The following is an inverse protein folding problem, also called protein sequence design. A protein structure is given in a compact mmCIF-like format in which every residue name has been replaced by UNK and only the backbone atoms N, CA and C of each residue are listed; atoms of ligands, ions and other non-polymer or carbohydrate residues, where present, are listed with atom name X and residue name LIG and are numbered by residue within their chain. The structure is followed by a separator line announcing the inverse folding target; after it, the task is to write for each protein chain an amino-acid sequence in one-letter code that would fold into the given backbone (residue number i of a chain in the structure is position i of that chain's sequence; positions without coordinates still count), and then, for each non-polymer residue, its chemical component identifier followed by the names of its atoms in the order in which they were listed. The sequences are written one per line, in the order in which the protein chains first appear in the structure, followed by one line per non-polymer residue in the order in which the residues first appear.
data_IF_327402517655
#
_entry.id   IF_327402517655
#
_cell.length_a   1.000
_cell.length_b   1.000
_cell.length_c   1.000
_cell.angle_alpha   90.00
_cell.angle_beta   90.00
_cell.angle_gamma   90.00
#
_symmetry.space_group_name_H-M   'P 1'
#
loop_
_entity.id
_entity.type
_entity.pdbx_description
1 polymer ?
#
# COMPACT_ATOMS: atom_id res chain seq x y z
N UNK A 1 -2.09 28.70 7.27
CA UNK A 1 -2.60 27.66 6.30
C UNK A 1 -3.45 27.47 5.07
N UNK A 2 -3.55 26.96 4.07
CA UNK A 2 -4.38 27.31 3.04
C UNK A 2 -4.79 26.24 2.83
N UNK A 3 -6.23 25.71 2.21
CA UNK A 3 -6.69 25.11 1.54
C UNK A 3 -7.26 24.54 -0.04
N UNK A 4 -7.24 23.64 -0.43
CA UNK A 4 -7.10 23.63 -1.68
C UNK A 4 -8.21 22.73 -1.93
N UNK A 5 -8.83 22.10 -2.82
CA UNK A 5 -9.58 20.99 -3.41
C UNK A 5 -8.55 20.25 -4.63
N UNK A 6 -8.11 21.16 -5.53
CA UNK A 6 -7.59 20.98 -6.10
C UNK A 6 -5.95 21.57 -6.46
N UNK A 7 -4.52 21.50 -5.89
CA UNK A 7 -3.19 21.74 -6.18
C UNK A 7 -3.14 22.41 -7.53
N UNK A 8 -2.77 23.89 -7.71
CA UNK A 8 -1.85 24.60 -9.03
C UNK A 8 -0.64 23.23 -9.42
N UNK A 9 -0.42 23.01 -10.91
CA UNK A 9 0.91 22.55 -10.86
C UNK A 9 1.75 22.94 -9.79
N UNK A 10 2.40 24.14 -9.83
CA UNK A 10 3.31 24.70 -8.47
C UNK A 10 3.22 23.92 -7.05
N UNK A 11 2.33 24.13 -7.03
CA UNK A 11 2.14 23.46 -5.48
C UNK A 11 2.18 22.18 -5.52
N UNK A 12 1.84 21.26 -6.65
CA UNK A 12 2.06 19.64 -7.13
C UNK A 12 3.59 19.55 -7.01
N UNK A 13 4.20 20.35 -7.10
CA UNK A 13 5.72 20.04 -7.67
C UNK A 13 5.98 20.22 -6.45
N UNK A 14 5.96 21.75 -5.70
CA UNK A 14 6.51 22.14 -4.14
C UNK A 14 6.08 21.05 -2.52
N UNK A 15 5.41 20.14 -3.41
CA UNK A 15 4.54 19.12 -2.42
C UNK A 15 5.59 17.90 -2.32
N UNK A 16 5.78 17.76 -3.65
CA UNK A 16 6.56 16.64 -4.17
C UNK A 16 8.16 16.78 -3.68
N UNK A 17 8.66 17.84 -3.82
CA UNK A 17 10.04 18.37 -3.79
C UNK A 17 10.20 18.15 -1.68
N UNK A 18 9.11 18.42 -1.29
CA UNK A 18 8.51 18.35 0.57
C UNK A 18 8.88 17.23 0.72
N UNK A 19 7.97 16.13 -0.12
CA UNK A 19 7.99 14.80 0.19
C UNK A 19 8.98 14.28 -0.16
N UNK A 20 9.69 14.40 -1.31
CA UNK A 20 11.62 13.74 -1.22
C UNK A 20 12.20 13.95 -0.02
N UNK A 21 12.64 15.56 0.60
CA UNK A 21 13.40 15.77 1.34
C UNK A 21 12.75 15.64 2.75
N UNK A 22 11.26 15.34 2.84
CA UNK A 22 11.19 14.69 4.03
C UNK A 22 11.64 12.93 3.93
N UNK A 23 11.77 12.15 2.84
CA UNK A 23 11.59 10.83 2.84
C UNK A 23 13.66 10.89 2.56
N UNK A 24 14.15 11.55 2.37
CA UNK A 24 15.76 11.50 1.96
C UNK A 24 15.99 11.64 3.80
N UNK A 25 15.65 12.82 4.44
CA UNK A 25 15.82 12.42 6.19
C UNK A 25 15.22 11.62 7.01
N UNK A 26 14.38 11.03 6.50
CA UNK A 26 13.33 9.72 7.73
C UNK A 26 13.91 8.57 7.04
N UNK A 27 14.39 8.46 6.23
CA UNK A 27 14.49 6.77 4.91
C UNK A 27 13.11 6.16 4.56
N UNK A 28 12.25 6.91 5.27
CA UNK A 28 10.58 6.17 4.81
C UNK A 28 9.97 7.52 3.98
N UNK A 29 8.73 7.13 3.11
CA UNK A 29 8.00 8.07 2.53
C UNK A 29 7.35 8.35 3.59
N UNK A 30 6.88 9.84 3.56
CA UNK A 30 5.83 10.01 4.82
C UNK A 30 4.63 10.28 4.30
N UNK A 31 4.08 10.14 3.00
CA UNK A 31 3.07 9.74 2.53
C UNK A 31 2.73 8.84 1.04
N UNK A 32 1.78 7.94 0.97
CA UNK A 32 2.10 6.48 0.40
C UNK A 32 1.63 7.12 -1.32
N UNK A 33 1.38 6.67 -2.07
CA UNK A 33 1.65 6.41 -3.50
C UNK A 33 0.39 6.99 -4.30
N UNK A 34 -0.78 6.62 -3.06
CA UNK A 34 -2.26 7.10 -3.70
C UNK A 34 -2.14 8.73 -3.15
N UNK A 35 -1.57 9.28 -2.41
CA UNK A 35 -1.64 11.03 -2.22
C UNK A 35 -0.93 11.30 -3.36
N UNK A 36 -0.06 11.09 -3.54
CA UNK A 36 0.91 11.78 -4.51
C UNK A 36 0.01 11.53 -5.97
N UNK A 37 -0.70 10.56 -6.41
CA UNK A 37 -1.70 10.07 -7.25
C UNK A 37 -2.63 11.74 -7.13
N UNK A 38 -3.43 11.73 -6.00
CA UNK A 38 -4.16 12.91 -5.96
C UNK A 38 -3.88 14.11 -5.70
N UNK A 39 -2.87 14.16 -5.98
CA UNK A 39 -2.43 15.78 -5.97
C UNK A 39 -3.28 16.59 -7.18
N UNK A 40 -3.38 16.02 -8.06
CA UNK A 40 -4.05 16.39 -9.31
C UNK A 40 -5.43 15.96 -9.42
N UNK A 41 -5.96 15.39 -8.56
CA UNK A 41 -7.48 15.11 -8.48
C UNK A 41 -8.25 15.88 -7.43
N UNK A 42 -9.62 15.82 -7.72
CA UNK A 42 -10.55 16.19 -6.92
C UNK A 42 -11.02 15.29 -5.78
N UNK A 43 -10.62 14.54 -5.42
CA UNK A 43 -11.33 13.62 -4.60
C UNK A 43 -10.54 13.59 -3.60
N UNK A 44 -9.96 14.46 -3.07
CA UNK A 44 -9.16 14.62 -2.01
C UNK A 44 -9.11 16.10 -1.62
N UNK A 45 -8.78 16.65 0.34
CA UNK A 45 -8.52 17.60 -0.05
C UNK A 45 -7.10 17.98 0.97
N UNK A 46 -6.66 18.84 0.07
CA UNK A 46 -5.17 19.49 0.38
C UNK A 46 -5.05 20.63 2.16
N UNK A 47 -4.25 20.56 2.74
CA UNK A 47 -3.88 21.55 3.30
C UNK A 47 -2.67 21.91 3.53
N UNK A 48 -2.10 23.11 3.04
CA UNK A 48 -0.23 23.58 2.69
C UNK A 48 -0.41 24.44 4.18
N UNK A 49 0.81 24.28 4.70
CA UNK A 49 1.85 25.38 5.38
C UNK A 49 2.33 25.66 4.72
N UNK A 50 2.76 26.95 4.57
CA UNK A 50 3.75 27.57 4.08
C UNK A 50 4.46 28.64 4.80
N UNK A 51 5.63 29.07 4.96
CA UNK A 51 6.25 29.93 5.54
C UNK A 51 6.34 31.07 5.13
N UNK A 52 6.48 32.38 5.78
CA UNK A 52 6.04 33.39 5.20
C UNK A 52 7.20 33.81 4.39
N UNK A 53 6.42 34.25 3.23
CA UNK A 53 7.65 34.47 1.98
C UNK A 53 8.67 33.13 1.57
N UNK A 54 8.20 32.24 2.05
CA UNK A 54 9.24 30.65 1.64
C UNK A 54 8.29 29.53 1.20
N UNK A 55 9.12 28.50 1.41
CA UNK A 55 8.02 27.13 0.66
C UNK A 55 7.38 26.58 1.49
N UNK A 56 6.46 25.45 0.69
CA UNK A 56 5.68 24.51 1.54
C UNK A 56 6.51 24.32 3.21
N UNK A 57 6.18 24.09 3.95
CA UNK A 57 6.74 24.03 5.12
C UNK A 57 6.10 22.41 5.94
N UNK A 58 4.73 22.80 5.25
CA UNK A 58 3.96 21.63 5.92
C UNK A 58 2.99 21.34 4.79
N UNK A 59 2.33 19.75 4.80
CA UNK A 59 1.42 19.54 3.79
C UNK A 59 0.80 18.59 4.68
N UNK A 60 -0.95 18.31 4.42
CA UNK A 60 -1.86 17.24 4.56
C UNK A 60 -2.32 17.15 3.59
N UNK A 61 -2.71 15.57 3.42
CA UNK A 61 -3.63 14.92 1.99
C UNK A 61 -4.74 14.53 3.39
N UNK A 62 -6.10 14.29 2.75
CA UNK A 62 -7.44 14.49 3.55
C UNK A 62 -7.94 13.52 2.37
N UNK A 63 -8.58 12.31 2.88
CA UNK A 63 -9.41 11.57 1.56
C UNK A 63 -10.74 11.19 2.36
N UNK A 64 -12.11 11.11 2.15
CA UNK A 64 -13.13 10.54 2.77
C UNK A 64 -13.23 9.17 2.17
N UNK A 65 -13.66 8.52 3.21
CA UNK A 65 -14.35 7.04 2.95
C UNK A 65 -15.63 6.77 3.83
N UNK A 66 -16.30 5.77 2.97
CA UNK A 66 -17.35 5.50 4.13
C UNK A 66 -17.31 5.19 5.72
N UNK A 67 -16.28 4.74 5.34
CA UNK A 67 -15.43 4.11 7.42
C UNK A 67 -14.88 5.30 8.09
N UNK A 68 -15.17 6.62 7.13
CA UNK A 68 -14.70 7.55 8.33
C UNK A 68 -13.50 8.34 7.20
N UNK A 69 -12.97 8.91 7.51
CA UNK A 69 -11.81 9.91 6.74
C UNK A 69 -10.50 9.51 6.86
N UNK A 70 -9.47 9.58 5.66
CA UNK A 70 -7.78 9.05 6.29
C UNK A 70 -6.79 10.51 6.02
N UNK A 71 -5.96 10.82 6.88
CA UNK A 71 -4.98 11.50 6.70
C UNK A 71 -4.03 11.00 6.43
N UNK A 72 -3.22 11.53 5.72
CA UNK A 72 -1.56 11.57 5.45
C UNK A 72 -0.99 12.87 5.52
N UNK A 73 0.00 12.80 6.16
CA UNK A 73 0.53 14.30 6.21
C UNK A 73 2.22 14.86 6.58
N UNK A 74 2.95 15.21 6.05
CA UNK A 74 4.36 15.78 5.85
C UNK A 74 4.83 17.22 6.63
N UNK A 75 5.32 17.17 7.65
CA UNK A 75 6.37 18.50 7.78
C UNK A 75 7.88 18.43 7.47
N UNK A 76 8.24 19.71 6.89
CA UNK A 76 9.77 19.60 5.97
C UNK A 76 10.32 19.52 7.29
N UNK A 77 11.86 18.85 7.14
CA UNK A 77 12.72 18.47 8.28
C UNK A 77 13.24 19.85 9.09
N UNK A 78 13.48 20.38 8.27
CA UNK A 78 13.78 22.31 9.07
C UNK A 78 12.68 22.93 9.20
N UNK A 79 11.58 22.92 9.23
CA UNK A 79 9.89 23.34 9.78
C UNK A 79 9.83 22.32 11.08
N UNK A 80 10.48 20.83 11.16
CA UNK A 80 10.17 20.69 12.56
C UNK A 80 10.46 21.26 13.57
N UNK A 81 8.93 20.82 14.76
CA UNK A 81 9.25 21.46 16.49
C UNK A 81 8.48 22.83 16.33
N UNK A 82 7.93 23.67 15.14
CA UNK A 82 7.47 24.74 15.36
C UNK A 82 5.88 24.84 15.15
N UNK A 83 5.61 23.40 15.35
CA UNK A 83 3.94 23.29 16.18
C UNK A 83 3.28 23.22 14.60
N UNK A 84 3.63 23.08 13.51
CA UNK A 84 2.92 22.53 11.99
C UNK A 84 2.61 21.66 12.27
N UNK A 85 2.62 19.98 12.79
CA UNK A 85 2.45 18.92 12.87
C UNK A 85 0.81 19.41 13.63
N UNK A 86 1.25 19.31 14.20
CA UNK A 86 0.18 19.25 15.48
C UNK A 86 -1.21 20.42 15.02
N UNK A 87 -0.89 21.63 14.22
CA UNK A 87 -1.69 22.59 13.79
C UNK A 87 -2.66 21.66 12.19
N UNK A 88 -1.88 21.00 11.48
CA UNK A 88 -2.81 19.76 10.78
C UNK A 88 -2.84 18.94 11.51
N UNK A 89 -2.70 18.45 12.14
CA UNK A 89 -3.71 16.95 12.88
C UNK A 89 -4.77 17.98 13.86
N UNK A 90 -4.49 19.13 14.43
CA UNK A 90 -6.16 19.62 14.52
C UNK A 90 -7.27 20.04 13.61
N UNK A 91 -6.37 20.80 12.64
CA UNK A 91 -7.55 20.90 11.66
C UNK A 91 -8.00 19.80 10.96
N UNK A 92 -7.26 18.68 10.53
CA UNK A 92 -7.95 17.85 9.94
C UNK A 92 -9.58 17.15 11.11
N UNK A 93 -9.04 17.49 12.29
CA UNK A 93 -9.87 16.71 13.52
C UNK A 93 -11.14 17.31 13.76
N UNK A 94 -11.25 18.76 13.39
CA UNK A 94 -11.93 19.85 13.51
C UNK A 94 -12.78 19.29 12.15
N UNK A 95 -12.58 19.44 11.11
CA UNK A 95 -13.46 19.14 10.04
C UNK A 95 -14.09 17.93 9.92
N UNK A 96 -13.58 16.57 10.25
CA UNK A 96 -14.00 15.28 9.97
C UNK A 96 -15.08 14.87 11.52
N UNK A 97 -14.62 16.04 12.03
CA UNK A 97 -15.90 15.81 13.00
C UNK A 97 -15.47 14.83 14.18
N UNK A 98 -13.54 14.77 14.52
CA UNK A 98 -13.00 13.54 14.86
C UNK A 98 -13.21 12.64 14.06
N UNK A 99 -13.86 12.27 13.32
CA UNK A 99 -13.98 10.48 12.25
C UNK A 99 -12.79 10.59 11.57
N UNK A 100 -11.68 10.71 11.83
CA UNK A 100 -10.25 10.49 10.62
C UNK A 100 -9.14 9.28 11.52
N UNK A 101 -8.85 9.21 10.52
CA UNK A 101 -7.25 8.06 10.88
C UNK A 101 -5.99 8.71 9.83
N UNK A 102 -5.05 8.64 10.74
CA UNK A 102 -4.03 9.68 9.97
C UNK A 102 -2.84 7.82 10.22
N UNK A 103 -2.37 8.06 9.08
CA UNK A 103 -1.36 7.02 8.36
C UNK A 103 0.55 7.70 9.09
N UNK A 104 0.70 6.85 9.67
CA UNK A 104 2.37 6.88 10.30
C UNK A 104 3.15 5.89 9.64
N UNK A 105 3.43 5.99 8.35
CA UNK A 105 4.11 5.35 7.54
C UNK A 105 5.77 5.14 8.49
N UNK A 106 6.11 4.01 8.71
CA UNK A 106 7.46 3.71 9.30
C UNK A 106 7.08 3.81 11.00
N UNK A 107 6.14 4.17 11.23
CA UNK A 107 5.97 4.80 12.91
C UNK A 107 6.96 5.79 13.56
N UNK A 108 7.74 6.34 12.73
CA UNK A 108 8.84 6.63 13.18
C UNK A 108 8.51 7.30 14.26
N UNK A 109 9.82 7.44 15.45
CA UNK A 109 9.81 8.44 16.76
C UNK A 109 9.08 9.84 16.10
N UNK A 110 9.29 10.34 15.79
CA UNK A 110 8.68 11.57 15.76
C UNK A 110 7.14 12.01 15.18
N UNK A 111 6.56 10.66 14.25
CA UNK A 111 5.39 10.60 14.46
C UNK A 111 4.51 10.05 15.44
N UNK A 112 4.86 9.23 16.66
CA UNK A 112 4.63 8.71 17.74
C UNK A 112 4.03 9.74 18.29
N UNK A 113 5.67 10.62 18.58
CA UNK A 113 5.53 11.58 19.57
C UNK A 113 4.14 12.78 19.41
N UNK A 114 4.00 13.21 17.64
CA UNK A 114 2.84 13.80 17.40
C UNK A 114 1.67 13.08 17.74
N UNK A 115 1.60 12.24 17.58
CA UNK A 115 0.67 11.44 17.67
C UNK A 115 -0.35 11.42 19.14
N UNK A 116 0.70 10.65 20.03
CA UNK A 116 0.49 10.90 21.80
C UNK A 116 0.60 12.50 22.12
N UNK A 117 0.83 13.28 21.44
CA UNK A 117 0.99 14.36 21.70
C UNK A 117 -0.79 15.26 21.67
N UNK A 118 -1.47 14.85 20.81
CA UNK A 118 -2.64 15.03 19.68
C UNK A 118 -3.99 14.10 20.72
N UNK A 119 -3.26 13.02 21.52
CA UNK A 119 -4.20 12.19 22.30
C UNK A 119 -4.58 10.98 21.38
N UNK A 120 -4.04 11.13 20.11
CA UNK A 120 -4.43 9.97 19.27
C UNK A 120 -3.37 8.75 19.83
N UNK A 121 -4.30 7.47 19.22
CA UNK A 121 -4.18 6.43 19.75
C UNK A 121 -4.25 5.11 18.37
N UNK A 122 -3.22 4.23 18.66
CA UNK A 122 -3.25 3.72 17.67
C UNK A 122 -4.36 2.46 16.86
N UNK A 123 -4.77 2.18 16.10
CA UNK A 123 -5.96 1.25 15.72
C UNK A 123 -6.07 0.70 14.51
N UNK A 124 -4.55 0.39 13.86
CA UNK A 124 -4.07 0.08 12.94
C UNK A 124 -2.73 -0.56 12.08
N UNK A 125 -2.52 -1.73 12.51
CA UNK A 125 -0.60 -1.44 12.32
C UNK A 125 -0.81 -2.72 11.18
N UNK A 126 0.21 -1.93 10.29
CA UNK A 126 0.45 -2.54 8.99
C UNK A 126 1.81 -2.70 8.76
N UNK A 127 2.21 -4.07 8.88
CA UNK A 127 3.53 -4.57 8.69
C UNK A 127 4.15 -4.81 7.26
N UNK A 128 5.32 -3.66 6.76
CA UNK A 128 6.08 -4.37 5.66
C UNK A 128 7.01 -5.34 6.14
N UNK A 129 6.88 -6.75 5.03
CA UNK A 129 8.14 -7.32 5.20
C UNK A 129 8.72 -7.63 3.98
N UNK A 130 10.24 -7.93 4.01
CA UNK A 130 11.15 -8.09 3.16
C UNK A 130 11.95 -8.77 3.00
N UNK A 131 12.49 -9.06 1.78
CA UNK A 131 13.09 -10.32 1.12
C UNK A 131 13.97 -10.29 -0.03
N UNK A 132 15.10 -10.55 0.10
CA UNK A 132 16.15 -10.63 -0.64
C UNK A 132 15.38 -11.72 -2.01
N UNK A 133 15.98 -11.52 -3.33
CA UNK A 133 15.40 -12.55 -4.75
C UNK A 133 16.52 -13.37 -5.54
N UNK A 134 17.65 -13.48 -4.83
CA UNK A 134 18.58 -14.66 -4.80
C UNK A 134 18.61 -16.09 -4.50
N UNK A 135 17.66 -16.14 -3.57
CA UNK A 135 17.31 -17.49 -3.35
C UNK A 135 16.03 -17.69 -3.00
N UNK A 136 15.39 -18.12 -4.04
CA UNK A 136 13.69 -17.74 -3.70
C UNK A 136 13.36 -19.42 -3.94
N UNK A 137 12.91 -20.20 -2.67
CA UNK A 137 12.72 -21.27 -2.53
C UNK A 137 11.77 -22.05 -3.85
N UNK A 138 12.27 -23.05 -3.85
CA UNK A 138 11.58 -23.78 -5.52
C UNK A 138 10.17 -24.41 -4.83
N UNK A 139 8.95 -24.39 -5.99
CA UNK A 139 7.74 -24.87 -5.41
C UNK A 139 7.37 -25.82 -6.00
N UNK A 140 6.82 -26.29 -6.01
CA UNK A 140 5.84 -27.72 -6.84
C UNK A 140 4.43 -27.02 -6.48
N UNK A 141 3.67 -27.30 -7.64
CA UNK A 141 2.13 -27.18 -7.88
C UNK A 141 1.30 -28.10 -7.54
N UNK A 142 0.35 -28.13 -6.57
CA UNK A 142 -0.52 -29.37 -6.28
C UNK A 142 -1.17 -30.11 -7.27
N UNK A 143 -1.49 -30.83 -7.28
CA UNK A 143 -2.10 -32.03 -8.44
C UNK A 143 -3.52 -31.20 -8.79
N UNK A 144 -4.22 -31.60 -10.01
CA UNK A 144 -5.29 -31.14 -10.39
C UNK A 144 -5.04 -29.29 -9.98
N UNK A 145 -3.88 -28.80 -10.30
CA UNK A 145 -3.98 -27.42 -10.25
C UNK A 145 -3.07 -26.71 -11.74
N UNK A 146 -3.40 -25.85 -12.09
CA UNK A 146 -2.54 -25.16 -13.24
C UNK A 146 -2.19 -24.12 -13.30
N UNK A 147 -1.22 -23.26 -13.05
CA UNK A 147 -0.67 -21.81 -12.77
C UNK A 147 -0.44 -21.18 -14.29
N UNK A 148 -1.35 -20.36 -14.37
CA UNK A 148 -0.98 -19.14 -15.96
C UNK A 148 -1.01 -17.72 -16.01
N UNK A 149 -0.50 -17.35 -16.77
CA UNK A 149 -0.62 -15.81 -16.88
C UNK A 149 -2.44 -15.31 -16.95
N UNK A 150 -2.37 -14.44 -16.54
CA UNK A 150 -3.68 -13.37 -16.91
C UNK A 150 -4.32 -13.28 -18.61
N UNK A 151 -5.02 -13.32 -18.59
CA UNK A 151 -5.60 -13.32 -20.03
C UNK A 151 -6.32 -11.68 -20.27
N UNK A 152 -6.23 -10.92 -19.69
CA UNK A 152 -6.96 -9.86 -19.67
C UNK A 152 -8.48 -9.90 -19.11
N UNK A 153 -9.13 -8.94 -20.30
CA UNK A 153 -10.59 -8.68 -20.11
C UNK A 153 -11.26 -9.85 -19.45
N UNK A 154 -10.97 -11.12 -19.55
CA UNK A 154 -11.51 -12.50 -19.68
C UNK A 154 -11.70 -12.69 -18.58
N UNK A 155 -10.24 -12.71 -17.64
CA UNK A 155 -10.19 -13.01 -16.59
C UNK A 155 -10.78 -12.52 -14.93
N UNK A 156 -10.82 -11.43 -15.55
CA UNK A 156 -11.70 -10.14 -14.49
C UNK A 156 -12.13 -10.17 -13.46
N UNK A 157 -13.86 -11.19 -14.63
CA UNK A 157 -14.89 -11.63 -13.57
C UNK A 157 -14.35 -12.27 -12.39
N UNK A 158 -13.76 -13.43 -12.77
CA UNK A 158 -13.41 -14.84 -11.86
C UNK A 158 -11.73 -14.00 -10.75
N UNK A 159 -11.16 -12.87 -10.99
CA UNK A 159 -10.07 -11.98 -10.06
C UNK A 159 -11.21 -11.69 -9.02
N UNK A 160 -11.73 -10.55 -9.57
CA UNK A 160 -13.04 -9.64 -9.03
C UNK A 160 -13.72 -10.91 -8.30
N UNK A 161 -14.06 -12.15 -8.54
CA UNK A 161 -14.96 -12.99 -7.13
C UNK A 161 -14.15 -13.41 -6.49
N UNK A 162 -12.87 -14.06 -6.81
CA UNK A 162 -11.88 -14.41 -5.77
C UNK A 162 -11.53 -13.48 -4.84
N UNK A 163 -11.02 -12.55 -5.50
CA UNK A 163 -10.42 -11.15 -4.74
C UNK A 163 -11.91 -10.76 -3.40
N UNK A 164 -13.06 -10.98 -3.89
CA UNK A 164 -13.86 -9.94 -3.03
C UNK A 164 -14.25 -11.08 -1.72
N UNK A 165 -14.18 -12.69 -2.32
CA UNK A 165 -14.16 -13.67 -1.38
C UNK A 165 -13.19 -13.49 -0.22
N UNK A 166 -11.85 -13.72 -0.64
CA UNK A 166 -10.91 -13.74 0.13
C UNK A 166 -10.78 -12.53 0.92
N UNK A 167 -10.67 -11.18 0.90
CA UNK A 167 -10.42 -9.80 1.32
C UNK A 167 -12.30 -9.28 1.45
N UNK A 168 -13.52 -10.34 2.00
CA UNK A 168 -14.70 -10.09 2.22
C UNK A 168 -14.56 -9.01 3.52
N UNK A 169 -13.51 -9.03 4.39
CA UNK A 169 -13.88 -8.22 5.44
C UNK A 169 -12.88 -7.12 5.64
N UNK A 170 -12.37 -7.34 4.19
CA UNK A 170 -11.12 -5.94 4.43
C UNK A 170 -11.81 -4.64 4.01
N UNK A 171 -11.22 -3.70 4.34
CA UNK A 171 -12.38 -2.09 4.29
C UNK A 171 -11.50 -1.36 2.86
N UNK A 172 -10.34 -1.92 2.39
CA UNK A 172 -9.94 -1.60 1.36
C UNK A 172 -9.54 -2.51 -0.12
N UNK A 173 -9.65 -3.62 0.38
CA UNK A 173 -9.46 -4.49 -0.42
C UNK A 173 -10.71 -5.65 -1.17
N UNK A 174 -11.75 -5.46 0.06
CA UNK A 174 -12.85 -6.16 -0.62
C UNK A 174 -13.63 -5.17 -1.45
N UNK A 175 -14.66 -5.86 -1.96
CA UNK A 175 -15.89 -4.78 -2.78
C UNK A 175 -15.58 -4.18 -4.25
N UNK A 176 -14.03 -4.77 -4.07
CA UNK A 176 -13.56 -4.16 -5.90
C UNK A 176 -14.67 -4.24 -6.37
N UNK A 177 -14.61 -3.53 -8.08
CA UNK A 177 -15.40 -4.03 -9.17
C UNK A 177 -14.50 -3.36 -10.15
N UNK A 178 -15.03 -3.77 -11.53
CA UNK A 178 -14.66 -3.92 -12.69
C UNK A 178 -13.53 -2.62 -13.16
N UNK A 179 -14.18 -1.42 -12.71
CA UNK A 179 -13.31 0.11 -12.92
C UNK A 179 -11.95 -0.36 -11.52
N UNK A 180 -12.18 -0.55 -10.31
CA UNK A 180 -11.38 -0.48 -9.49
C UNK A 180 -9.94 -1.68 -10.63
N UNK A 181 -9.92 -2.89 -11.09
CA UNK A 181 -8.96 -3.44 -11.70
C UNK A 181 -8.62 -2.97 -12.94
N UNK A 182 -9.62 -2.34 -13.78
CA UNK A 182 -9.00 -1.35 -14.85
C UNK A 182 -8.39 0.00 -15.04
N UNK A 183 -8.75 0.46 -13.44
CA UNK A 183 -7.92 1.57 -13.15
C UNK A 183 -6.28 0.93 -12.72
N UNK A 184 -6.12 0.56 -12.31
CA UNK A 184 -4.87 -0.62 -11.89
C UNK A 184 -4.30 -1.02 -13.04
N UNK A 185 -4.67 -1.48 -14.03
CA UNK A 185 -4.44 -2.02 -15.41
C UNK A 185 -4.10 -1.06 -16.37
N UNK A 186 -4.45 0.18 -16.62
CA UNK A 186 -3.96 0.80 -16.96
C UNK A 186 -2.64 1.69 -16.57
N UNK A 187 -2.16 1.37 -15.48
CA UNK A 187 -1.38 1.87 -14.49
C UNK A 187 0.39 1.66 -15.42
N UNK A 188 1.35 2.54 -15.45
CA UNK A 188 2.55 2.40 -16.08
C UNK A 188 3.32 1.06 -15.75
N UNK A 189 3.30 0.81 -14.83
CA UNK A 189 3.57 -0.55 -13.67
C UNK A 189 3.33 -2.00 -14.31
N UNK A 190 1.83 -1.81 -14.39
CA UNK A 190 0.84 -2.87 -14.89
C UNK A 190 1.65 -3.86 -15.55
N UNK A 191 2.20 -5.16 -15.53
CA UNK A 191 2.48 -6.08 -16.46
C UNK A 191 1.44 -7.51 -16.35
N UNK A 192 0.66 -8.05 -17.54
CA UNK A 192 -0.08 -8.29 -17.15
C UNK A 192 0.53 -10.15 -16.86
N UNK A 193 2.28 -10.48 -17.32
CA UNK A 193 2.98 -11.60 -17.11
C UNK A 193 2.71 -11.16 -15.82
N UNK A 194 3.21 -10.38 -14.23
CA UNK A 194 2.98 -10.20 -13.36
C UNK A 194 1.80 -10.51 -12.63
N UNK A 195 0.56 -11.19 -13.37
CA UNK A 195 -1.14 -11.18 -12.79
C UNK A 195 -0.72 -12.73 -13.05
N UNK A 196 -0.45 -13.92 -11.62
CA UNK A 196 -0.08 -15.46 -11.48
C UNK A 196 -1.73 -15.91 -11.10
N UNK A 197 -2.33 -16.82 -11.91
CA UNK A 197 -3.28 -17.18 -11.46
C UNK A 197 -3.42 -18.59 -11.62
N UNK A 198 -4.38 -19.53 -10.16
CA UNK A 198 -4.30 -20.67 -10.05
C UNK A 198 -5.59 -21.34 -10.33
N UNK A 199 -5.53 -21.90 -11.40
CA UNK A 199 -7.17 -22.90 -12.04
C UNK A 199 -7.18 -24.32 -11.73
N UNK A 200 -8.28 -24.79 -11.31
CA UNK A 200 -8.61 -25.91 -11.19
C UNK A 200 -8.28 -26.55 -12.72
N UNK A 201 -8.06 -27.49 -12.61
CA UNK A 201 -7.67 -28.17 -14.09
C UNK A 201 -9.03 -28.93 -15.03
N UNK A 202 -9.90 -29.28 -13.90
CA UNK A 202 -11.36 -29.96 -14.66
C UNK A 202 -11.96 -29.07 -15.01
N UNK A 203 -12.44 -28.08 -14.05
CA UNK A 203 -13.66 -27.38 -13.96
C UNK A 203 -13.13 -25.47 -14.79
N UNK A 204 -11.77 -25.39 -14.75
CA UNK A 204 -11.54 -23.81 -15.06
C UNK A 204 -11.46 -22.72 -14.00
N UNK A 205 -11.88 -23.38 -12.82
CA UNK A 205 -12.31 -22.05 -11.82
C UNK A 205 -11.15 -21.57 -10.82
N UNK A 206 -11.03 -20.29 -11.09
CA UNK A 206 -10.08 -19.85 -10.40
C UNK A 206 -10.48 -19.69 -9.05
N UNK A 207 -8.95 -20.58 -7.95
CA UNK A 207 -8.96 -20.73 -6.77
C UNK A 207 -7.95 -19.76 -6.21
N UNK A 208 -6.93 -19.22 -6.89
CA UNK A 208 -6.38 -17.82 -6.04
C UNK A 208 -5.73 -17.38 -7.53
N UNK A 209 -5.00 -15.89 -6.48
CA UNK A 209 -4.22 -15.31 -7.51
C UNK A 209 -3.31 -14.34 -7.04
N UNK A 210 -1.96 -14.28 -7.80
CA UNK A 210 -0.90 -13.52 -7.12
C UNK A 210 -0.67 -12.36 -8.32
N UNK A 211 -1.09 -11.01 -8.19
CA UNK A 211 -0.49 -9.89 -8.39
C UNK A 211 0.18 -9.24 -8.13
N UNK A 212 1.94 -9.43 -9.13
CA UNK A 212 2.85 -8.36 -8.49
C UNK A 212 3.01 -7.43 -8.96
N UNK A 213 4.04 -6.95 -8.32
CA UNK A 213 4.17 -5.31 -9.27
C UNK A 213 5.69 -5.00 -9.02
N UNK A 214 5.63 -4.47 -9.93
CA UNK A 214 7.36 -3.69 -9.65
C UNK A 214 7.39 -2.27 -9.51
N UNK A 215 7.88 -1.73 -8.68
CA UNK A 215 8.33 -0.11 -8.21
C UNK A 215 9.06 0.37 -9.51
N UNK A 216 9.58 1.75 -9.46
CA UNK A 216 10.61 2.48 -10.73
C UNK A 216 11.68 2.44 -10.01
N UNK A 217 11.81 2.10 -8.18
CA UNK A 217 12.77 2.01 -7.86
C UNK A 217 13.92 0.72 -7.92
N UNK A 218 13.09 -0.67 -8.87
CA UNK A 218 13.40 -1.78 -8.82
C UNK A 218 12.88 -2.88 -8.10
N UNK A 219 12.42 -1.76 -6.85
CA UNK A 219 12.08 -3.22 -5.71
C UNK A 219 10.66 -3.94 -6.13
N UNK A 220 10.28 -5.63 -5.92
CA UNK A 220 9.34 -6.21 -6.64
C UNK A 220 7.80 -6.05 -5.56
N UNK A 221 7.36 -6.13 -5.48
CA UNK A 221 6.28 -6.51 -4.59
C UNK A 221 4.85 -7.56 -4.64
N UNK A 222 4.78 -7.97 -3.15
CA UNK A 222 3.64 -8.99 -3.77
C UNK A 222 2.55 -8.54 -3.58
N UNK A 223 1.78 -7.55 -4.61
CA UNK A 223 0.64 -6.46 -4.48
C UNK A 223 -0.26 -6.84 -3.88
N UNK A 224 -1.22 -7.92 -4.63
CA UNK A 224 -2.12 -8.70 -4.22
C UNK A 224 -2.41 -10.35 -3.88
N UNK A 225 -2.18 -10.94 -3.29
CA UNK A 225 -2.30 -12.30 -3.03
C UNK A 225 -3.58 -12.88 -2.61
N UNK A 226 -5.04 -13.15 -3.20
CA UNK A 226 -6.03 -13.89 -3.27
C UNK A 226 -6.21 -15.31 -2.92
N UNK A 227 -6.56 -16.12 -2.27
CA UNK A 227 -7.38 -17.61 -2.37
C UNK A 227 -8.38 -17.46 -1.95
N UNK A 228 -8.96 -18.07 -2.74
CA UNK A 228 -10.50 -18.66 -2.62
C UNK A 228 -11.03 -19.22 -1.62
N UNK A 229 -12.23 -18.72 0.08
CA UNK A 229 -12.31 -19.44 0.95
C UNK A 229 -12.22 -20.96 0.89
N UNK A 230 -12.91 -21.30 0.02
CA UNK A 230 -13.67 -22.71 -0.64
C UNK A 230 -12.52 -23.25 -1.44
N UNK A 231 -10.97 -23.08 -1.63
CA UNK A 231 -9.42 -23.67 -1.95
C UNK A 231 -8.57 -23.45 -0.88
N UNK A 232 -8.80 -22.51 0.05
CA UNK A 232 -8.12 -22.73 1.33
C UNK A 232 -7.59 -24.19 1.88
N UNK A 233 -6.46 -24.18 2.59
CA UNK A 233 -6.07 -25.10 3.53
C UNK A 233 -4.94 -26.31 2.27
N UNK A 234 -5.33 -26.13 0.72
CA UNK A 234 -4.71 -26.58 -0.12
C UNK A 234 -2.99 -26.15 -0.41
N UNK A 235 -2.72 -25.54 0.25
CA UNK A 235 -0.95 -24.81 -0.01
C UNK A 235 -1.20 -23.62 -0.61
N UNK A 236 -2.47 -23.20 -1.40
CA UNK A 236 -2.01 -22.81 -2.82
C UNK A 236 -1.63 -21.58 -2.25
N UNK A 237 -1.76 -20.47 -1.34
CA UNK A 237 -1.65 -19.37 -1.20
C UNK A 237 0.23 -19.17 -1.03
N UNK A 238 0.79 -20.29 -0.53
CA UNK A 238 2.24 -20.30 -0.29
C UNK A 238 2.89 -20.58 -1.41
N UNK A 239 2.74 -21.61 -2.48
CA UNK A 239 2.51 -22.15 -3.68
C UNK A 239 2.44 -20.57 -4.64
N UNK A 240 1.23 -19.52 -4.58
CA UNK A 240 1.42 -18.37 -5.25
C UNK A 240 2.68 -17.58 -5.23
N UNK A 241 2.55 -17.51 -3.95
CA UNK A 241 3.53 -16.31 -2.98
C UNK A 241 4.77 -16.61 -3.74
N UNK A 242 5.51 -18.46 -4.17
CA UNK A 242 6.97 -18.62 -4.40
C UNK A 242 6.72 -18.45 -6.23
N UNK A 243 5.66 -18.52 -7.08
CA UNK A 243 5.14 -18.72 -8.00
C UNK A 243 5.53 -17.13 -8.59
N UNK A 244 5.30 -15.77 -7.72
CA UNK A 244 5.08 -14.59 -8.08
C UNK A 244 6.48 -14.05 -7.75
N UNK A 245 7.44 -14.95 -6.49
CA UNK A 245 8.90 -14.66 -6.24
C UNK A 245 9.66 -14.77 -7.81
N UNK A 246 9.55 -16.03 -7.84
CA UNK A 246 10.28 -16.40 -9.23
C UNK A 246 9.88 -15.47 -10.38
N UNK A 247 8.80 -14.81 -10.69
CA UNK A 247 8.69 -14.24 -11.71
C UNK A 247 9.06 -12.51 -11.50
N UNK A 248 9.42 -12.30 -10.16
CA UNK A 248 10.01 -11.17 -9.98
C UNK A 248 11.18 -11.15 -9.90
N UNK A 249 11.90 -12.68 -9.28
CA UNK A 249 13.46 -12.82 -9.47
C UNK A 249 13.79 -12.83 -10.52
N UNK A 250 12.65 -13.27 -12.18
CA UNK A 250 13.99 -13.63 -13.06
C UNK A 250 13.45 -11.95 -13.91
N UNK A 251 12.31 -11.14 -13.44
CA UNK A 251 12.25 -9.90 -14.29
C UNK A 251 13.51 -8.83 -13.52
N UNK A 252 13.87 -8.88 -12.35
CA UNK A 252 14.57 -8.01 -11.33
C UNK A 252 15.97 -8.86 -11.61
N UNK A 253 16.55 -9.73 -12.50
CA UNK A 253 18.10 -10.66 -12.20
C UNK A 253 18.84 -9.36 -13.02
N UNK A 254 18.42 -8.24 -13.01
CA UNK A 254 19.48 -7.24 -14.12
C UNK A 254 20.08 -6.41 -12.66
N UNK A 255 19.44 -5.96 -11.64
CA UNK A 255 19.46 -5.86 -10.66
C UNK A 255 20.97 -6.23 -9.25
N UNK A 256 21.52 -5.54 -8.94
CA UNK A 256 22.95 -6.54 -7.81
C UNK A 256 21.85 -6.86 -6.93
N UNK A 257 20.73 -6.15 -6.37
CA UNK A 257 20.26 -6.63 -4.76
C UNK A 257 18.84 -6.65 -5.29
N UNK A 258 18.46 -7.52 -6.14
CA UNK A 258 16.78 -7.41 -6.34
C UNK A 258 16.17 -8.25 -5.14
N UNK A 259 15.21 -7.07 -4.65
CA UNK A 259 14.75 -7.93 -3.30
C UNK A 259 12.81 -7.67 -3.80
N UNK A 260 11.65 -8.24 -2.64
CA UNK A 260 10.56 -7.91 -3.08
C UNK A 260 9.99 -7.59 -1.09
N UNK A 261 9.03 -6.64 -1.73
CA UNK A 261 8.56 -6.44 -0.11
C UNK A 261 6.88 -6.81 -0.35
N UNK A 262 6.34 -6.80 0.86
CA UNK A 262 5.01 -7.05 0.89
C UNK A 262 4.31 -6.61 2.35
N UNK A 263 3.29 -5.70 2.33
CA UNK A 263 1.92 -5.84 3.28
C UNK A 263 1.53 -6.64 3.90
N UNK A 264 1.32 -6.71 4.87
CA UNK A 264 0.35 -7.42 5.78
C UNK A 264 -0.22 -6.68 7.28
N UNK A 265 -1.51 -7.50 7.49
CA UNK A 265 -2.30 -6.73 8.55
C UNK A 265 -1.68 -7.41 9.81
N UNK A 266 -1.35 -6.91 10.92
CA UNK A 266 -0.39 -7.02 11.83
C UNK A 266 -1.10 -8.49 13.28
N UNK A 267 -2.37 -8.22 13.02
CA UNK A 267 -3.34 -8.86 13.56
C UNK A 267 -3.68 -10.62 12.22
N UNK A 268 -3.03 -10.41 10.94
CA UNK A 268 -3.00 -11.66 10.02
C UNK A 268 -1.55 -12.89 10.80
N UNK A 269 -1.64 -13.78 11.64
CA UNK A 269 -0.76 -14.38 12.39
C UNK A 269 -0.47 -15.57 11.55
N UNK A 270 -1.86 -15.76 10.72
CA UNK A 270 -1.27 -16.91 9.47
C UNK A 270 -0.47 -16.46 8.40
N UNK A 271 -1.25 -15.06 7.72
CA UNK A 271 -0.36 -14.88 6.23
C UNK A 271 1.41 -14.26 7.14
N UNK A 272 1.28 -13.76 8.23
CA UNK A 272 3.18 -13.79 8.72
C UNK A 272 3.91 -15.00 8.52
N UNK A 273 3.44 -15.84 9.17
CA UNK A 273 4.03 -17.22 9.53
C UNK A 273 4.05 -17.38 7.98
N UNK A 274 2.84 -17.51 7.18
CA UNK A 274 3.41 -17.92 5.32
C UNK A 274 4.71 -17.34 5.06
N UNK A 275 4.71 -15.93 4.97
CA UNK A 275 5.94 -15.22 4.63
C UNK A 275 7.09 -15.21 5.45
N UNK A 276 7.30 -15.50 6.78
CA UNK A 276 8.40 -15.69 7.81
C UNK A 276 8.78 -16.98 7.17
N UNK A 277 8.26 -18.19 6.82
CA UNK A 277 8.52 -19.64 6.62
C UNK A 277 8.92 -19.67 5.06
N UNK A 278 8.49 -17.95 3.79
CA UNK A 278 9.21 -17.64 2.80
C UNK A 278 10.72 -16.95 3.02
N UNK A 279 10.93 -16.50 4.33
CA UNK A 279 12.24 -15.90 4.03
C UNK A 279 11.93 -14.60 4.01
N UNK A 280 10.53 -14.24 4.11
CA UNK A 280 10.55 -12.55 4.64
C UNK A 280 10.57 -12.19 6.56
N UNK A 281 11.16 -10.52 6.30
CA UNK A 281 11.29 -10.56 7.76
C UNK A 281 10.80 -9.21 7.78
N UNK A 282 10.77 -8.63 8.89
CA UNK A 282 9.34 -7.42 9.12
C UNK A 282 10.77 -6.39 9.18
N UNK A 283 10.66 -5.43 8.16
CA UNK A 283 11.03 -3.91 8.02
C UNK A 283 10.45 -2.87 8.19
N UNK A 284 9.11 -2.55 8.10
CA UNK A 284 9.24 -1.46 8.92
C UNK A 284 7.20 -1.88 9.61
N UNK A 285 6.82 -0.56 10.05
CA UNK A 285 5.39 -1.19 11.06
C UNK A 285 4.68 0.69 10.55
N UNK A 286 3.84 0.36 9.38
CA UNK A 286 2.95 1.76 9.45
C UNK A 286 1.60 1.74 10.48
N UNK A 287 1.51 2.98 11.27
CA UNK A 287 0.25 2.69 12.03
C UNK A 287 -0.66 3.85 11.42
N UNK A 288 -2.25 3.12 11.73
CA UNK A 288 -3.32 4.34 11.73
C UNK A 288 -3.46 4.91 13.13
N UNK A 289 -3.39 5.90 12.97
CA UNK A 289 -3.72 6.74 14.79
C UNK A 289 -4.89 7.10 14.42
N UNK A 290 -5.79 7.15 15.35
CA UNK A 290 -7.47 8.07 15.45
C UNK A 290 -7.80 8.88 17.13
N UNK A 291 -8.48 9.62 17.08
CA UNK A 291 -8.82 10.10 18.28
C UNK A 291 -9.63 9.45 18.75
N UNK A 292 -9.88 9.19 20.42
CA UNK A 292 -11.16 8.26 21.31
C UNK A 292 -12.17 8.88 20.74
#
# INVERSE_FOLDING_TARGET
MRRCGVLSAKDQRAVRDLVAAAQIADGVAPVGEQVLRRLASTDAEHLLVTDPGGPIAGYLCLTSAEDGATAELVVGPQSRRRGIGAALVRAALERCDRRVRFWAHGTIPAAKALAEAAGLRPVRELIQMRRPLTDVPEFAVPQGVSIRGYGGVDDIAEVLRVNNAAFSWHPEQGGWNRADVLDRTAEPWFDPEGVLLAVDELSDELLGFHWTKVHPDGTGEVYVLGVDPAAQGRGLGRVLTLVGLHHLARRLRHLDEPGAMLYVESDNRAAIKTYQGLGFTVAAVDTAYAPH
#
